data_IF_962861178431
#
_entry.id   IF_962861178431
#
_cell.length_a   1.000
_cell.length_b   1.000
_cell.length_c   1.000
_cell.angle_alpha   90.00
_cell.angle_beta   90.00
_cell.angle_gamma   90.00
#
_symmetry.space_group_name_H-M   'P 1'
#
loop_
_entity.id
_entity.type
_entity.pdbx_description
1 polymer ?
#
# COMPACT_ATOMS: atom_id res chain seq x y z
N UNK A 1 -22.29 -17.10 -1.28
CA UNK A 1 -21.98 -16.72 0.13
C UNK A 1 -21.14 -15.66 -0.53
N UNK A 2 -21.52 -14.04 0.06
CA UNK A 2 -20.52 -13.34 -0.54
C UNK A 2 -19.38 -13.16 0.62
N UNK A 3 -18.11 -13.46 0.16
CA UNK A 3 -17.21 -13.62 1.34
C UNK A 3 -17.25 -11.81 1.86
N UNK A 4 -16.78 -11.88 3.17
CA UNK A 4 -16.87 -11.02 3.95
C UNK A 4 -16.12 -9.68 3.55
N UNK A 5 -15.99 -8.62 3.35
CA UNK A 5 -15.04 -7.40 3.00
C UNK A 5 -13.74 -7.18 4.01
N UNK A 6 -12.48 -7.74 3.84
CA UNK A 6 -11.38 -8.05 5.04
C UNK A 6 -11.78 -7.21 5.95
N UNK A 7 -11.31 -6.93 6.70
CA UNK A 7 -10.31 -6.12 7.72
C UNK A 7 -8.98 -5.50 6.75
N UNK A 8 -8.65 -4.12 7.36
CA UNK A 8 -7.41 -3.44 7.13
C UNK A 8 -5.94 -4.22 7.46
N UNK A 9 -6.30 -4.78 9.16
CA UNK A 9 -5.08 -5.61 9.36
C UNK A 9 -5.10 -7.28 8.40
N UNK A 10 -6.55 -7.58 8.54
CA UNK A 10 -6.35 -8.94 7.67
C UNK A 10 -5.47 -8.83 6.01
N UNK A 11 -6.17 -7.21 5.47
CA UNK A 11 -5.88 -7.46 4.33
C UNK A 11 -4.29 -7.11 4.02
N UNK A 12 -3.50 -6.25 5.07
CA UNK A 12 -2.14 -6.04 5.54
C UNK A 12 -1.51 -7.71 5.60
N UNK A 13 -1.89 -8.48 6.18
CA UNK A 13 -1.09 -9.51 6.98
C UNK A 13 -1.24 -10.48 5.46
N UNK A 14 -2.35 -10.39 4.49
CA UNK A 14 -1.99 -11.28 3.41
C UNK A 14 -1.04 -10.67 2.23
N UNK A 15 -1.02 -8.82 1.79
CA UNK A 15 -0.18 -8.59 1.20
C UNK A 15 1.36 -8.70 1.59
N UNK A 16 1.64 -8.57 3.16
CA UNK A 16 2.88 -8.85 3.52
C UNK A 16 3.38 -10.35 3.05
N UNK A 17 2.69 -11.13 3.62
CA UNK A 17 1.95 -12.77 3.25
C UNK A 17 2.63 -13.17 2.29
N UNK A 18 2.44 -12.29 1.20
CA UNK A 18 2.25 -12.44 -0.53
C UNK A 18 3.73 -11.60 -1.02
N UNK A 19 4.27 -10.83 -0.36
CA UNK A 19 5.31 -9.97 -1.35
C UNK A 19 6.45 -10.91 -0.13
N UNK A 20 6.55 -11.39 0.78
CA UNK A 20 7.72 -12.23 1.36
C UNK A 20 7.43 -13.20 0.51
N UNK A 21 6.61 -13.99 0.63
CA UNK A 21 6.70 -15.26 -0.52
C UNK A 21 7.07 -15.59 -2.18
N UNK A 22 6.90 -14.20 -2.23
CA UNK A 22 7.14 -13.63 -4.14
C UNK A 22 9.02 -13.65 -3.70
N UNK A 23 9.37 -13.11 -2.85
CA UNK A 23 10.71 -12.81 -2.35
C UNK A 23 11.62 -13.64 -2.41
N UNK A 24 11.19 -15.16 -1.71
CA UNK A 24 11.65 -16.82 -1.21
C UNK A 24 11.50 -17.44 -2.66
N UNK A 25 10.84 -16.91 -3.99
CA UNK A 25 10.87 -17.21 -5.57
C UNK A 25 9.46 -18.37 -4.94
N UNK A 26 8.79 -18.12 -4.17
CA UNK A 26 7.29 -19.11 -4.38
C UNK A 26 6.62 -18.08 -5.17
N UNK A 27 5.98 -18.71 -5.64
CA UNK A 27 4.78 -18.50 -7.13
C UNK A 27 3.63 -17.59 -6.62
N UNK A 28 3.75 -16.74 -6.94
CA UNK A 28 2.67 -15.18 -6.42
C UNK A 28 1.55 -15.68 -7.18
N UNK A 29 0.41 -15.31 -6.27
CA UNK A 29 -1.10 -15.19 -7.18
C UNK A 29 -0.78 -13.79 -8.24
N UNK A 30 -1.04 -14.51 -9.13
CA UNK A 30 -1.12 -13.16 -10.76
C UNK A 30 -1.90 -11.87 -10.55
N UNK A 31 -2.89 -11.84 -9.57
CA UNK A 31 -3.74 -10.73 -8.89
C UNK A 31 -2.92 -9.70 -8.14
N UNK A 32 -2.41 -9.94 -7.44
CA UNK A 32 -1.74 -9.42 -5.94
C UNK A 32 -0.16 -8.47 -6.85
N UNK A 33 -0.09 -9.28 -7.44
CA UNK A 33 1.79 -8.77 -8.75
C UNK A 33 1.06 -7.57 -9.18
N UNK A 34 -0.23 -8.09 -9.83
CA UNK A 34 -0.95 -7.29 -11.07
C UNK A 34 -0.84 -5.77 -10.13
N UNK A 35 -1.72 -6.02 -8.75
CA UNK A 35 -2.11 -4.68 -8.42
C UNK A 35 -0.88 -4.03 -7.92
N UNK A 36 -0.45 -4.64 -7.66
CA UNK A 36 1.37 -3.65 -6.76
C UNK A 36 1.96 -3.12 -7.72
N UNK A 37 1.95 -3.28 -9.41
CA UNK A 37 2.51 -2.57 -10.49
C UNK A 37 1.84 -1.75 -10.88
N UNK A 38 0.10 -2.06 -10.94
CA UNK A 38 -1.15 -0.51 -10.92
C UNK A 38 -0.61 0.28 -9.66
N UNK A 39 -0.67 0.02 -8.59
CA UNK A 39 -0.27 1.04 -7.89
C UNK A 39 1.10 2.00 -7.97
N UNK A 40 2.01 1.69 -8.24
CA UNK A 40 3.10 1.97 -8.78
C UNK A 40 3.41 2.83 -10.16
N UNK A 41 1.94 2.73 -10.81
CA UNK A 41 2.76 3.33 -12.46
C UNK A 41 1.44 4.40 -12.62
N UNK A 42 0.38 3.95 -11.67
CA UNK A 42 -0.69 5.28 -12.07
C UNK A 42 -0.96 6.64 -10.00
N UNK A 43 -0.82 7.31 -11.08
CA UNK A 43 -1.31 8.20 -10.07
C UNK A 43 -2.60 8.14 -9.00
N UNK A 44 -2.36 7.98 -7.98
CA UNK A 44 -3.91 7.78 -6.73
C UNK A 44 -4.69 8.30 -6.94
N UNK A 45 -6.08 8.31 -7.86
CA UNK A 45 -7.43 9.18 -7.94
C UNK A 45 -7.58 9.19 -6.58
N UNK A 46 -8.99 10.36 -6.37
CA UNK A 46 -9.77 9.93 -4.89
C UNK A 46 -10.46 8.79 -5.00
N UNK A 47 -10.77 8.37 -6.30
CA UNK A 47 -11.46 6.62 -5.82
C UNK A 47 -10.83 5.78 -5.60
N UNK A 48 -9.37 5.84 -5.11
CA UNK A 48 -8.21 5.25 -5.00
C UNK A 48 -9.15 4.18 -3.56
N UNK A 49 -8.66 3.01 -3.69
CA UNK A 49 -9.09 2.42 -2.67
C UNK A 49 -7.91 2.69 -1.21
N UNK A 50 -8.34 3.34 -0.68
CA UNK A 50 -7.45 3.93 0.94
C UNK A 50 -6.76 2.83 1.40
N UNK A 51 -7.72 1.81 1.72
CA UNK A 51 -7.60 0.61 2.49
C UNK A 51 -5.82 -0.50 2.14
N UNK A 52 -6.20 -0.66 0.69
CA UNK A 52 -5.33 -1.33 -0.04
C UNK A 52 -3.78 -0.83 -0.16
N UNK A 53 -3.78 0.55 -0.51
CA UNK A 53 -2.70 1.20 -0.32
C UNK A 53 -1.71 1.09 1.00
N UNK A 54 -2.56 1.38 2.12
CA UNK A 54 -1.51 1.38 3.33
C UNK A 54 -1.31 0.02 3.37
N UNK A 55 -2.53 -1.36 2.53
CA UNK A 55 -1.66 -2.93 3.05
C UNK A 55 -0.73 -3.16 1.95
N UNK A 56 -0.68 -2.33 1.03
CA UNK A 56 0.93 -2.39 -0.09
C UNK A 56 2.08 -2.14 0.79
N UNK A 57 1.98 -1.01 0.99
CA UNK A 57 2.66 0.00 1.77
C UNK A 57 3.62 -0.79 2.55
N UNK A 58 2.97 -1.10 3.71
CA UNK A 58 3.26 -2.29 4.36
C UNK A 58 3.92 -3.60 4.12
N UNK A 59 3.57 -4.15 3.35
CA UNK A 59 3.94 -5.08 2.50
C UNK A 59 5.49 -4.84 2.07
N UNK A 60 5.38 -3.72 1.35
CA UNK A 60 6.63 -3.16 0.66
C UNK A 60 7.63 -3.08 2.26
N UNK A 61 7.77 -2.05 3.03
CA UNK A 61 8.35 -2.18 3.91
C UNK A 61 8.80 -3.58 4.99
N UNK A 62 7.99 -4.96 5.11
CA UNK A 62 7.80 -6.08 5.36
C UNK A 62 9.01 -6.60 4.27
N UNK A 63 8.64 -6.80 3.03
CA UNK A 63 9.73 -7.18 1.86
C UNK A 63 11.15 -6.37 2.13
N UNK A 64 11.06 -5.37 2.26
CA UNK A 64 12.72 -4.83 2.50
C UNK A 64 13.22 -5.02 3.72
N UNK A 65 12.46 -4.93 5.18
CA UNK A 65 13.12 -5.92 6.12
C UNK A 65 13.84 -7.35 5.56
N UNK A 66 13.25 -8.10 5.05
CA UNK A 66 13.09 -9.68 4.85
C UNK A 66 14.88 -9.86 4.04
N UNK A 67 14.74 -8.82 2.71
CA UNK A 67 15.64 -8.33 2.24
C UNK A 67 16.75 -7.66 2.48
N UNK A 68 17.15 -7.11 3.97
CA UNK A 68 17.80 -6.30 4.48
C UNK A 68 18.05 -7.82 5.08
N UNK A 69 17.68 -8.45 6.01
CA UNK A 69 18.65 -9.77 6.61
C UNK A 69 18.87 -10.59 5.73
N UNK A 70 18.89 -10.74 4.19
CA UNK A 70 19.25 -11.90 3.36
C UNK A 70 20.68 -10.92 2.80
N UNK A 71 21.18 -9.93 3.51
CA UNK A 71 21.99 -8.78 2.70
C UNK A 71 21.83 -8.46 1.77
N UNK A 72 20.36 -8.23 1.01
CA UNK A 72 20.16 -7.48 -0.26
C UNK A 72 19.64 -6.67 -0.13
N UNK A 73 20.95 -5.65 0.13
CA UNK A 73 20.76 -4.08 0.73
C UNK A 73 20.07 -3.08 -0.28
N UNK A 74 20.37 -3.33 -1.81
CA UNK A 74 19.90 -2.26 -2.55
C UNK A 74 18.23 -2.41 -2.86
N UNK A 75 18.18 -3.68 -3.02
CA UNK A 75 16.89 -4.30 -3.70
C UNK A 75 16.10 -3.87 -2.18
N UNK A 76 16.41 -4.21 -0.81
CA UNK A 76 15.68 -3.45 0.22
C UNK A 76 15.15 -1.92 0.03
N UNK A 77 16.15 -1.44 -0.41
CA UNK A 77 15.87 0.26 -0.60
C UNK A 77 15.36 0.72 -1.70
N UNK A 78 14.77 -0.28 -2.46
CA UNK A 78 14.24 0.15 -3.36
C UNK A 78 12.59 -0.28 -2.64
N UNK A 79 12.49 -0.87 -2.38
CA UNK A 79 11.26 -1.84 -1.94
C UNK A 79 10.61 -0.55 -0.63
N UNK A 80 11.88 -0.42 0.81
CA UNK A 80 11.84 0.77 1.25
C UNK A 80 11.00 2.13 0.94
N UNK A 81 11.94 2.42 -0.14
CA UNK A 81 11.90 3.77 -0.73
C UNK A 81 9.59 3.41 -1.65
N UNK A 82 9.83 2.81 -1.97
CA UNK A 82 8.72 2.49 -2.44
C UNK A 82 7.13 2.34 -1.44
N UNK A 83 7.65 1.46 -0.36
CA UNK A 83 6.53 1.91 0.49
C UNK A 83 6.05 3.43 1.01
N UNK A 84 7.38 4.01 1.21
CA UNK A 84 7.39 5.30 1.28
C UNK A 84 6.21 6.38 0.79
N UNK A 85 6.52 6.08 -0.64
CA UNK A 85 6.18 6.57 -2.10
C UNK A 85 4.21 6.70 -1.99
N UNK A 86 3.87 5.31 -1.63
CA UNK A 86 2.81 4.91 -1.60
C UNK A 86 2.20 5.75 -0.45
N UNK A 87 2.72 5.31 0.70
CA UNK A 87 2.11 6.18 1.67
C UNK A 87 1.79 7.56 1.82
N UNK A 88 3.09 8.23 1.12
CA UNK A 88 2.99 9.67 1.27
C UNK A 88 1.71 9.97 0.22
N UNK A 89 1.47 9.10 -1.49
CA UNK A 89 0.63 9.54 -1.83
C UNK A 89 -1.00 9.17 -1.28
N UNK A 90 -0.74 8.26 -0.34
CA UNK A 90 -2.44 7.68 0.36
C UNK A 90 -2.61 9.01 1.33
N UNK A 91 -1.57 9.81 2.19
CA UNK A 91 -1.92 10.53 3.06
C UNK A 91 -2.27 11.84 1.98
N UNK A 92 -1.74 12.04 0.73
CA UNK A 92 -2.53 13.39 0.27
C UNK A 92 -3.52 13.60 0.02
N UNK A 93 -3.99 11.84 -0.23
CA UNK A 93 -5.72 11.75 -0.82
C UNK A 93 -6.12 12.11 0.57
N UNK A 94 -5.91 11.18 1.77
CA UNK A 94 -6.73 11.86 2.79
C UNK A 94 -6.73 13.18 3.14
N UNK A 95 -5.40 13.67 2.72
CA UNK A 95 -6.21 15.29 3.25
C UNK A 95 -6.34 16.24 2.67
N UNK A 96 -7.14 16.09 1.33
CA UNK A 96 -7.57 15.84 -0.10
C UNK A 96 -9.08 15.73 0.77
N UNK A 97 -9.42 14.76 1.18
CA UNK A 97 -10.38 14.30 1.92
C UNK A 97 -11.35 15.12 2.71
N UNK A 98 -10.24 15.24 3.66
CA UNK A 98 -10.41 16.33 4.83
C UNK A 98 -10.52 17.55 4.75
N UNK A 99 -10.01 18.25 3.17
CA UNK A 99 -10.29 19.78 2.90
C UNK A 99 -11.46 20.00 2.16
N UNK A 100 -11.80 18.93 1.66
CA UNK A 100 -13.18 18.52 0.34
C UNK A 100 -14.76 18.61 2.09
N UNK A 101 -14.15 18.00 3.37
CA UNK A 101 -14.98 17.33 4.16
C UNK A 101 -15.83 19.13 4.75
N UNK A 102 -14.37 19.84 5.61
CA UNK A 102 -14.60 20.94 5.88
C UNK A 102 -15.55 22.25 4.95
N UNK A 103 -14.67 22.20 3.90
CA UNK A 103 -15.35 23.06 2.97
C UNK A 103 -16.93 22.55 2.51
N UNK A 104 -17.13 21.18 2.53
CA UNK A 104 -19.12 21.15 2.53
C UNK A 104 -19.50 21.10 3.82
N UNK A 105 -18.54 20.69 5.02
CA UNK A 105 -19.54 21.31 6.51
C UNK A 105 -19.24 22.62 7.05
N UNK A 106 -18.57 23.51 6.16
CA UNK A 106 -18.77 24.99 5.93
C UNK A 106 -17.62 25.62 7.74
N UNK A 107 -17.09 24.76 7.82
CA UNK A 107 -16.23 25.14 8.74
C UNK A 107 -15.02 26.29 8.22
N UNK A 108 -14.95 27.19 8.27
CA UNK A 108 -14.34 28.12 7.70
C UNK A 108 -13.31 28.50 8.36
N UNK A 109 -11.94 28.60 7.93
CA UNK A 109 -10.41 28.22 8.31
C UNK A 109 -10.85 30.09 8.46
N UNK A 110 -10.24 30.04 10.28
CA UNK A 110 -9.61 31.64 10.49
C UNK A 110 -8.12 31.29 11.12
#
# INVERSE_FOLDING_TARGET
MTQPIPTLPERMDQIEATLVAGLAGEDISEPIFAIVCEMLCEPLSIHADIFEHVAVARGCHAAAQELHRQGKHTIAEGFSAMGQDILAKTIAVIAEFAALDRYISGETIH
#
